data_IF_809295016452
#
_entry.id   IF_809295016452
#
_cell.length_a   1.000
_cell.length_b   1.000
_cell.length_c   1.000
_cell.angle_alpha   90.00
_cell.angle_beta   90.00
_cell.angle_gamma   90.00
#
_symmetry.space_group_name_H-M   'P 1'
#
loop_
_entity.id
_entity.type
_entity.pdbx_description
1 polymer ?
#
# COMPACT_ATOMS: atom_id res chain seq x y z
N UNK A 1 7.02 -46.85 52.39
CA UNK A 1 7.35 -48.42 52.71
C UNK A 1 6.86 -49.30 51.20
N UNK A 2 8.01 -49.25 50.19
CA UNK A 2 8.18 -50.73 50.20
C UNK A 2 7.26 -51.89 49.99
N UNK A 3 7.04 -52.18 49.39
CA UNK A 3 7.16 -53.78 48.46
C UNK A 3 6.12 -54.05 47.34
N UNK A 4 6.80 -53.96 46.10
CA UNK A 4 7.54 -55.41 45.43
C UNK A 4 6.13 -56.00 45.41
N UNK A 5 5.82 -56.40 43.49
CA UNK A 5 5.94 -57.62 42.80
C UNK A 5 5.13 -58.56 43.33
N UNK A 6 4.50 -59.11 41.64
CA UNK A 6 5.15 -60.29 41.35
C UNK A 6 4.38 -60.30 40.00
N UNK A 7 5.55 -60.67 38.65
CA UNK A 7 4.95 -60.99 37.88
C UNK A 7 4.19 -62.63 37.89
N UNK A 8 3.37 -63.12 36.97
CA UNK A 8 3.30 -64.68 36.30
C UNK A 8 2.83 -64.60 34.67
N UNK A 9 4.11 -64.79 34.08
CA UNK A 9 3.95 -65.09 32.88
C UNK A 9 2.92 -66.57 32.73
N UNK A 10 1.68 -66.92 31.71
CA UNK A 10 1.70 -68.05 31.27
C UNK A 10 1.60 -68.00 29.62
N UNK A 11 2.38 -69.23 28.78
CA UNK A 11 2.43 -69.08 27.88
C UNK A 11 1.25 -69.85 27.16
N UNK A 12 1.19 -69.89 25.37
CA UNK A 12 0.68 -71.26 24.92
C UNK A 12 -0.86 -70.47 24.20
N UNK A 13 -1.04 -70.31 23.28
CA UNK A 13 -0.90 -71.32 22.37
C UNK A 13 -1.47 -70.53 20.63
N UNK A 14 -1.21 -70.84 19.96
CA UNK A 14 -1.51 -70.12 18.63
C UNK A 14 -1.98 -71.02 18.00
N UNK A 15 -3.30 -70.78 17.04
CA UNK A 15 -4.11 -71.11 16.16
C UNK A 15 -4.27 -70.03 15.16
N UNK A 16 -3.76 -70.66 14.00
CA UNK A 16 -4.05 -69.94 12.82
C UNK A 16 -5.61 -70.60 12.16
N UNK A 17 -6.35 -69.27 11.99
CA UNK A 17 -7.51 -69.85 11.26
C UNK A 17 -7.63 -68.74 9.82
N UNK A 18 -7.30 -69.04 8.67
CA UNK A 18 -7.90 -68.84 7.52
C UNK A 18 -9.43 -68.56 7.62
N UNK A 19 -9.86 -67.58 7.62
CA UNK A 19 -11.24 -67.54 6.75
C UNK A 19 -10.98 -66.44 5.52
N UNK A 20 -10.93 -67.21 4.14
CA UNK A 20 -11.91 -65.89 3.12
C UNK A 20 -13.23 -66.26 3.38
N UNK A 21 -13.63 -64.65 3.23
CA UNK A 21 -15.05 -64.60 3.24
C UNK A 21 -14.60 -63.11 2.16
N UNK A 22 -15.64 -64.11 0.97
CA UNK A 22 -15.94 -62.75 -0.13
C UNK A 22 -17.12 -61.87 0.60
N UNK A 23 -17.13 -60.44 0.18
CA UNK A 23 -17.92 -59.64 0.28
C UNK A 23 -17.94 -58.62 -0.84
N UNK A 24 -18.85 -58.64 -1.79
CA UNK A 24 -18.68 -57.22 -3.00
C UNK A 24 -19.30 -56.44 -2.43
N UNK A 25 -18.17 -55.17 -2.78
CA UNK A 25 -18.47 -54.07 -2.03
C UNK A 25 -18.51 -53.31 -3.62
N UNK A 26 -19.72 -52.36 -3.11
CA UNK A 26 -20.19 -51.19 -4.26
C UNK A 26 -18.85 -50.24 -4.06
N UNK A 27 -18.31 -50.13 -5.10
CA UNK A 27 -17.17 -48.90 -5.58
C UNK A 27 -18.14 -47.61 -5.80
N UNK A 28 -18.32 -47.07 -4.19
CA UNK A 28 -18.25 -45.41 -3.98
C UNK A 28 -17.04 -44.76 -4.47
N UNK A 29 -17.39 -44.96 -5.60
CA UNK A 29 -16.27 -43.94 -6.27
C UNK A 29 -15.91 -42.45 -5.17
N UNK A 30 -15.39 -42.50 -4.03
CA UNK A 30 -14.83 -41.41 -3.26
C UNK A 30 -13.97 -40.65 -4.19
N UNK A 31 -14.38 -39.62 -4.92
CA UNK A 31 -13.76 -38.61 -5.55
C UNK A 31 -12.72 -38.08 -4.64
N UNK A 32 -11.42 -38.63 -4.03
CA UNK A 32 -10.89 -37.12 -3.54
C UNK A 32 -10.95 -36.63 -4.12
N UNK A 33 -11.17 -34.77 -4.57
CA UNK A 33 -10.77 -33.83 -4.57
C UNK A 33 -9.19 -34.02 -3.80
N UNK A 34 -8.33 -33.60 -4.49
CA UNK A 34 -6.84 -33.40 -4.76
C UNK A 34 -6.80 -31.96 -4.38
N UNK A 35 -7.06 -31.46 -3.44
CA UNK A 35 -6.69 -29.97 -2.39
C UNK A 35 -5.33 -30.11 -3.28
N UNK A 36 -5.57 -29.13 -4.73
CA UNK A 36 -3.64 -28.79 -5.18
C UNK A 36 -3.36 -27.92 -4.06
N UNK A 37 -2.60 -28.27 -3.62
CA UNK A 37 -1.94 -26.97 -2.96
C UNK A 37 -2.15 -25.44 -3.69
N UNK A 38 -2.98 -24.42 -3.76
CA UNK A 38 -2.75 -23.95 -4.89
C UNK A 38 -2.78 -22.12 -3.95
N UNK A 39 -2.46 -21.36 -4.98
CA UNK A 39 -1.65 -20.15 -5.11
C UNK A 39 -2.58 -19.56 -4.56
N UNK A 40 -2.82 -19.27 -3.17
CA UNK A 40 -4.18 -18.45 -2.85
C UNK A 40 -3.95 -16.90 -3.47
N UNK A 41 -4.94 -16.39 -4.11
CA UNK A 41 -5.12 -15.42 -5.23
C UNK A 41 -6.35 -14.29 -4.42
N UNK A 42 -6.51 -13.55 -5.56
CA UNK A 42 -8.05 -12.82 -4.75
C UNK A 42 -9.12 -13.45 -4.41
N UNK A 43 -9.44 -12.97 -3.52
CA UNK A 43 -10.67 -13.33 -3.57
C UNK A 43 -11.72 -12.49 -2.42
N UNK A 44 -13.30 -11.75 -2.55
CA UNK A 44 -13.62 -11.11 -2.39
C UNK A 44 -14.01 -11.52 -0.63
N UNK A 45 -14.15 -12.80 -0.39
CA UNK A 45 -14.37 -13.20 0.71
C UNK A 45 -13.24 -12.81 1.90
N UNK A 46 -12.35 -12.30 1.42
CA UNK A 46 -11.67 -11.60 2.49
C UNK A 46 -11.60 -10.47 2.56
N UNK A 47 -12.39 -9.52 1.92
CA UNK A 47 -12.54 -8.37 2.45
C UNK A 47 -13.93 -7.83 3.33
N UNK A 48 -13.67 -6.70 4.46
CA UNK A 48 -14.47 -6.66 5.52
C UNK A 48 -15.91 -6.14 4.89
N UNK A 49 -16.37 -5.86 5.61
CA UNK A 49 -18.19 -5.51 5.27
C UNK A 49 -17.92 -4.02 5.00
N UNK A 50 -18.48 -2.99 4.09
CA UNK A 50 -18.22 -2.05 3.90
C UNK A 50 -16.85 -1.33 3.22
N UNK A 51 -15.66 -2.76 2.77
CA UNK A 51 -14.63 -2.03 2.32
C UNK A 51 -14.46 -1.91 0.86
N UNK A 52 -15.77 -2.76 0.23
CA UNK A 52 -15.79 -2.21 -1.11
C UNK A 52 -17.38 -2.07 -2.01
N UNK A 53 -16.92 -0.99 -2.17
CA UNK A 53 -18.74 -0.17 -2.41
C UNK A 53 -18.76 -0.68 -3.98
N UNK A 54 -20.15 -1.53 -4.38
CA UNK A 54 -21.06 -2.07 -5.07
C UNK A 54 -20.32 -3.43 -5.42
N UNK A 55 -20.36 -3.77 -6.53
CA UNK A 55 -20.79 -5.48 -7.25
C UNK A 55 -18.72 -5.51 -7.49
N UNK A 56 -18.61 -6.65 -7.34
CA UNK A 56 -17.30 -7.09 -7.66
C UNK A 56 -17.33 -7.76 -9.35
N UNK A 57 -16.68 -7.46 -10.63
CA UNK A 57 -17.07 -7.72 -11.45
C UNK A 57 -15.27 -8.83 -11.90
N UNK A 58 -15.39 -10.28 -12.41
CA UNK A 58 -14.53 -10.77 -13.21
C UNK A 58 -14.60 -10.71 -14.65
N UNK A 59 -13.21 -10.63 -15.50
CA UNK A 59 -13.48 -10.63 -16.49
C UNK A 59 -12.02 -12.06 -17.08
N UNK A 60 -11.89 -12.34 -17.98
CA UNK A 60 -10.44 -12.81 -18.88
C UNK A 60 -9.41 -11.41 -19.33
N UNK A 61 -8.38 -11.80 -18.52
CA UNK A 61 -7.11 -10.80 -19.10
C UNK A 61 -6.25 -11.25 -19.45
N UNK A 62 -4.97 -10.28 -20.04
CA UNK A 62 -3.86 -10.66 -20.25
C UNK A 62 -2.88 -10.10 -19.35
N UNK A 63 -2.24 -10.82 -18.52
CA UNK A 63 -1.27 -9.84 -17.68
C UNK A 63 -0.28 -9.54 -18.48
N UNK A 64 1.03 -8.56 -17.48
CA UNK A 64 1.87 -8.04 -18.19
C UNK A 64 3.19 -9.15 -18.95
N UNK A 65 3.06 -10.22 -18.09
CA UNK A 65 4.35 -11.20 -18.62
C UNK A 65 3.45 -12.03 -19.89
N UNK A 66 2.35 -11.83 -20.30
CA UNK A 66 1.13 -12.07 -21.92
C UNK A 66 0.78 -13.55 -20.86
N UNK A 67 0.66 -13.94 -19.81
CA UNK A 67 0.37 -14.78 -19.36
C UNK A 67 -1.49 -14.52 -18.83
N UNK A 68 -2.24 -15.60 -19.85
CA UNK A 68 -4.00 -15.04 -19.52
C UNK A 68 -4.16 -15.80 -17.79
N UNK A 69 -5.13 -14.60 -17.79
CA UNK A 69 -5.78 -14.74 -16.20
C UNK A 69 -7.28 -14.24 -16.10
N UNK A 70 -7.92 -14.28 -15.08
CA UNK A 70 -9.40 -14.03 -14.98
C UNK A 70 -8.64 -12.77 -13.83
N UNK A 71 -9.47 -11.54 -14.00
CA UNK A 71 -9.07 -9.50 -13.47
C UNK A 71 -10.48 -9.59 -12.76
N UNK A 72 -10.22 -9.66 -11.00
CA UNK A 72 -11.54 -8.63 -10.64
C UNK A 72 -11.23 -7.37 -10.69
N UNK A 73 -12.84 -6.56 -11.39
CA UNK A 73 -12.45 -5.06 -11.00
C UNK A 73 -13.80 -4.75 -9.88
N UNK A 74 -13.59 -3.80 -9.00
CA UNK A 74 -14.13 -3.47 -7.92
C UNK A 74 -13.41 -2.14 -7.37
N UNK A 75 -14.63 -1.20 -6.69
CA UNK A 75 -14.67 -0.24 -5.83
C UNK A 75 -14.17 -0.39 -5.13
N UNK A 76 -12.63 0.24 -4.30
CA UNK A 76 -13.05 0.54 -2.66
C UNK A 76 -13.12 1.73 -2.15
N UNK A 77 -13.66 1.56 -0.80
CA UNK A 77 -14.61 2.39 -0.06
C UNK A 77 -13.60 4.12 0.39
N UNK A 78 -11.92 3.56 0.11
CA UNK A 78 -11.87 4.69 0.29
C UNK A 78 -11.20 5.49 1.79
N UNK A 79 -12.09 4.17 2.82
CA UNK A 79 -12.09 4.83 4.04
C UNK A 79 -11.70 3.26 4.84
N UNK A 80 -10.96 3.12 6.09
CA UNK A 80 -11.26 2.27 6.73
C UNK A 80 -12.72 1.58 7.08
N UNK A 81 -13.11 0.23 6.75
CA UNK A 81 -14.43 0.47 6.73
C UNK A 81 -14.38 -0.72 8.97
N UNK A 82 -13.04 -1.13 9.56
CA UNK A 82 -13.13 -1.94 10.33
C UNK A 82 -12.45 -1.21 11.99
N UNK A 83 -11.90 0.16 11.35
CA UNK A 83 -11.67 1.25 12.60
C UNK A 83 -11.91 2.92 11.74
N UNK A 84 -11.94 3.48 13.16
CA UNK A 84 -12.05 5.12 12.72
C UNK A 84 -10.27 5.77 12.69
N UNK A 85 -10.23 6.19 11.25
CA UNK A 85 -9.42 7.30 11.08
C UNK A 85 -8.94 7.98 12.33
N UNK A 86 -7.64 8.40 12.89
CA UNK A 86 -7.01 9.07 13.89
C UNK A 86 -6.95 8.67 15.02
N UNK A 87 -6.30 8.98 15.96
CA UNK A 87 -6.12 10.06 16.07
C UNK A 87 -4.83 10.98 15.30
N UNK A 88 -4.34 12.03 14.78
CA UNK A 88 -2.80 12.49 14.23
C UNK A 88 -2.10 13.26 14.86
N UNK A 89 -2.44 14.39 14.53
CA UNK A 89 -1.63 15.46 14.91
C UNK A 89 -2.08 15.65 16.86
N UNK A 90 -1.17 16.19 17.57
CA UNK A 90 -1.45 16.66 18.90
C UNK A 90 -1.72 17.64 19.10
N UNK A 91 -2.70 18.13 20.03
CA UNK A 91 -2.69 19.26 20.26
C UNK A 91 -2.07 20.53 20.81
N UNK A 92 -1.16 20.21 22.16
CA UNK A 92 -0.11 20.61 22.86
C UNK A 92 1.03 19.87 22.93
N UNK A 93 2.14 20.31 23.80
CA UNK A 93 3.34 20.20 23.49
C UNK A 93 2.93 19.30 25.03
N UNK A 94 2.31 18.93 25.18
CA UNK A 94 1.59 17.50 26.73
C UNK A 94 0.81 16.92 25.88
N UNK A 95 0.12 16.37 24.76
CA UNK A 95 -0.70 15.32 24.52
C UNK A 95 0.29 14.10 24.59
N UNK A 96 0.12 13.17 25.13
CA UNK A 96 0.67 11.65 24.84
C UNK A 96 0.17 11.18 23.77
N UNK A 97 0.96 9.48 24.33
CA UNK A 97 1.07 9.36 22.78
C UNK A 97 -0.74 8.41 22.51
N UNK A 98 -1.62 7.61 23.18
CA UNK A 98 -2.86 7.43 23.48
C UNK A 98 -3.87 8.18 22.59
N UNK A 99 -3.37 9.97 22.32
CA UNK A 99 -4.62 10.56 22.05
C UNK A 99 -3.65 11.73 20.35
N UNK A 100 -2.33 10.87 20.23
CA UNK A 100 -1.51 11.60 19.18
C UNK A 100 -1.54 10.33 18.14
N UNK A 101 -1.12 10.72 16.67
CA UNK A 101 -0.47 9.54 16.15
C UNK A 101 0.65 9.49 15.69
N UNK A 102 1.30 8.81 14.40
CA UNK A 102 3.04 8.20 14.40
C UNK A 102 3.66 8.87 13.42
N UNK A 103 4.72 9.23 13.49
CA UNK A 103 5.36 9.79 12.28
C UNK A 103 6.44 8.93 12.00
N UNK A 104 6.76 8.05 11.05
CA UNK A 104 7.66 7.79 10.07
C UNK A 104 8.57 8.47 9.05
N UNK A 105 10.05 8.42 8.82
CA UNK A 105 10.73 9.57 8.80
C UNK A 105 11.51 8.89 8.04
N UNK A 106 11.57 7.52 7.52
CA UNK A 106 12.57 6.66 6.63
C UNK A 106 13.38 5.48 7.81
N UNK A 107 13.71 6.08 9.38
CA UNK A 107 15.20 5.73 9.85
C UNK A 107 14.19 5.38 11.24
N UNK A 108 13.00 5.49 11.65
CA UNK A 108 12.38 5.02 12.68
C UNK A 108 10.30 5.33 12.57
N UNK A 109 10.09 4.92 13.73
CA UNK A 109 8.65 5.41 14.06
C UNK A 109 8.24 5.90 14.97
N UNK A 110 7.89 7.11 15.38
CA UNK A 110 7.85 7.79 16.37
C UNK A 110 6.26 8.20 16.76
N UNK A 111 5.95 7.94 17.59
CA UNK A 111 4.43 8.78 18.78
C UNK A 111 4.84 10.09 18.89
N UNK A 112 3.81 11.03 17.93
CA UNK A 112 3.64 12.19 17.79
C UNK A 112 3.22 12.92 18.98
N UNK A 113 3.70 12.15 19.91
CA UNK A 113 3.36 13.00 21.53
C UNK A 113 3.57 14.61 21.41
N UNK A 114 2.94 15.70 22.40
CA UNK A 114 3.75 16.95 22.14
C UNK A 114 4.95 16.72 22.73
N UNK A 115 5.34 15.74 23.54
CA UNK A 115 6.95 16.27 24.25
C UNK A 115 8.14 15.31 22.50
N UNK A 116 7.50 15.11 22.02
CA UNK A 116 8.37 14.62 20.66
C UNK A 116 8.40 16.24 19.52
N UNK A 117 6.66 16.52 19.32
CA UNK A 117 6.69 17.96 19.03
C UNK A 117 7.77 18.97 19.39
N UNK A 118 8.06 19.22 20.81
CA UNK A 118 8.66 20.43 21.86
C UNK A 118 10.10 19.75 20.89
N UNK A 119 10.75 18.68 20.96
CA UNK A 119 12.62 17.87 20.51
C UNK A 119 12.27 18.10 19.38
N UNK A 120 11.54 18.76 17.98
CA UNK A 120 11.83 18.69 17.05
C UNK A 120 13.08 19.48 16.47
N UNK A 121 12.78 20.34 17.19
CA UNK A 121 14.81 21.08 16.89
C UNK A 121 15.85 20.52 17.39
N UNK A 122 15.86 20.36 18.59
CA UNK A 122 17.11 19.22 18.75
C UNK A 122 17.25 17.68 18.32
N UNK A 123 16.12 17.08 17.67
CA UNK A 123 15.93 15.64 17.32
C UNK A 123 16.59 15.91 15.80
N UNK A 124 15.88 16.72 14.97
CA UNK A 124 16.01 17.00 13.42
C UNK A 124 18.04 18.43 13.42
N UNK A 125 18.39 18.46 14.63
CA UNK A 125 19.10 19.60 14.43
C UNK A 125 18.99 20.98 13.68
N UNK A 126 17.82 21.89 13.97
CA UNK A 126 17.55 22.61 12.71
C UNK A 126 16.51 23.81 13.99
N UNK A 127 17.00 24.66 14.78
CA UNK A 127 16.12 25.58 15.16
C UNK A 127 15.43 26.15 15.01
N UNK A 128 15.32 26.68 13.58
CA UNK A 128 14.21 27.18 12.82
C UNK A 128 12.78 26.34 13.05
N UNK A 129 13.06 24.99 13.52
CA UNK A 129 12.03 24.21 13.59
C UNK A 129 10.99 24.06 14.69
N UNK A 130 9.95 24.92 14.64
CA UNK A 130 9.00 25.45 16.00
C UNK A 130 7.85 25.32 15.80
N UNK A 131 7.18 24.06 15.94
CA UNK A 131 5.20 23.63 15.13
C UNK A 131 4.38 24.36 16.62
N UNK A 132 4.95 24.97 17.40
CA UNK A 132 4.11 25.23 18.68
C UNK A 132 3.84 26.87 19.19
N UNK A 133 2.81 27.41 19.72
CA UNK A 133 3.23 28.49 20.22
C UNK A 133 3.83 28.50 21.50
N UNK A 134 3.88 29.93 22.34
CA UNK A 134 4.34 30.38 23.54
C UNK A 134 3.46 29.71 24.66
N UNK A 135 2.19 29.65 24.77
CA UNK A 135 1.37 28.28 25.36
C UNK A 135 1.83 27.30 25.32
N UNK A 136 2.14 26.52 24.11
CA UNK A 136 2.51 24.96 23.98
C UNK A 136 0.98 24.81 23.26
N UNK A 137 0.39 24.90 22.47
CA UNK A 137 -0.51 24.77 21.81
C UNK A 137 0.77 24.62 20.10
N UNK A 138 -0.36 22.99 19.79
CA UNK A 138 0.69 22.77 18.56
C UNK A 138 0.12 23.54 17.15
N UNK A 139 0.97 24.12 16.21
CA UNK A 139 0.16 24.13 14.82
C UNK A 139 -0.31 22.96 14.28
N UNK A 140 -1.08 22.97 14.26
CA UNK A 140 -2.52 21.87 13.08
C UNK A 140 -2.84 22.66 12.30
N UNK A 141 -2.98 21.75 11.17
CA UNK A 141 -4.10 22.08 10.17
C UNK A 141 -5.49 21.98 10.36
N UNK A 142 -6.31 23.06 11.04
CA UNK A 142 -7.35 22.67 11.53
C UNK A 142 -8.73 22.93 10.50
N UNK A 143 -8.32 23.45 9.22
CA UNK A 143 -9.47 24.02 8.83
C UNK A 143 -8.87 22.85 7.35
N UNK A 144 -9.53 23.37 6.35
CA UNK A 144 -9.92 22.72 4.75
C UNK A 144 -8.57 23.53 4.09
N UNK A 145 -8.74 24.81 4.32
CA UNK A 145 -7.60 25.52 3.51
C UNK A 145 -6.25 25.65 4.13
N UNK A 146 -6.22 25.37 5.28
CA UNK A 146 -4.73 25.20 6.12
C UNK A 146 -4.28 23.58 5.66
N UNK A 147 -4.82 22.59 5.56
CA UNK A 147 -4.62 21.32 5.05
C UNK A 147 -4.21 21.11 3.65
N UNK A 148 -5.20 21.95 2.74
CA UNK A 148 -5.02 22.21 1.12
C UNK A 148 -3.79 22.64 0.65
N UNK A 149 -3.38 23.73 1.68
CA UNK A 149 -2.06 24.63 1.92
C UNK A 149 -0.43 23.55 1.88
N UNK A 150 -0.81 22.68 3.48
CA UNK A 150 0.00 21.81 3.98
C UNK A 150 0.43 20.73 3.50
N UNK A 151 -0.58 20.04 2.81
CA UNK A 151 -0.50 18.21 1.99
C UNK A 151 -0.07 18.14 0.59
N UNK A 152 0.59 18.99 0.40
CA UNK A 152 1.36 19.03 -0.92
C UNK A 152 3.10 19.34 -1.16
N UNK A 153 3.57 18.74 -1.72
CA UNK A 153 5.31 18.77 -1.98
C UNK A 153 5.57 19.69 -1.96
N UNK A 154 5.10 21.01 -2.55
CA UNK A 154 5.49 22.78 -2.47
C UNK A 154 4.57 23.43 -1.23
N UNK A 155 5.09 22.69 0.00
CA UNK A 155 3.95 23.81 1.18
C UNK A 155 4.06 25.45 1.08
N UNK A 156 2.59 25.63 1.36
CA UNK A 156 2.75 27.13 0.94
C UNK A 156 3.47 27.73 2.69
N UNK A 157 4.50 28.34 1.82
CA UNK A 157 4.91 29.10 3.16
C UNK A 157 4.64 29.43 4.34
N UNK A 158 3.09 30.13 4.65
CA UNK A 158 2.33 30.24 5.95
C UNK A 158 2.32 28.83 6.81
N UNK A 159 1.85 27.80 6.06
CA UNK A 159 2.05 26.52 7.09
C UNK A 159 2.76 25.55 7.33
N UNK A 160 4.59 26.23 7.04
CA UNK A 160 5.63 26.14 7.35
C UNK A 160 5.80 25.57 8.77
N UNK A 161 6.00 24.51 9.36
CA UNK A 161 6.42 24.35 10.93
C UNK A 161 4.71 23.94 11.10
N UNK A 162 4.06 23.46 10.64
CA UNK A 162 2.59 22.73 11.01
C UNK A 162 2.55 21.45 10.64
N UNK A 163 2.35 20.61 11.58
CA UNK A 163 1.74 19.29 12.00
C UNK A 163 0.42 19.02 10.90
N UNK A 164 0.93 18.50 9.81
CA UNK A 164 -0.57 18.44 9.16
C UNK A 164 -1.31 17.02 8.80
N UNK A 165 -2.43 17.36 9.25
CA UNK A 165 -3.67 16.58 9.77
C UNK A 165 -4.84 17.14 8.20
N UNK A 166 -5.53 15.97 8.28
CA UNK A 166 -6.55 16.03 6.97
C UNK A 166 -7.58 14.87 7.83
N UNK A 167 -9.13 15.55 6.94
CA UNK A 167 -10.47 14.96 7.85
C UNK A 167 -11.46 14.69 6.23
N UNK A 168 -12.05 13.79 6.25
CA UNK A 168 -12.67 13.27 5.47
C UNK A 168 -13.88 14.11 5.13
N UNK A 169 -14.64 14.73 5.77
CA UNK A 169 -15.01 16.51 5.51
C UNK A 169 -14.27 17.56 4.45
N UNK A 170 -12.74 17.64 4.83
CA UNK A 170 -12.32 18.78 3.58
C UNK A 170 -11.47 17.83 2.40
N UNK A 171 -12.19 15.99 2.18
CA UNK A 171 -11.90 16.05 1.17
C UNK A 171 -13.10 16.23 -0.10
N UNK A 172 -12.89 15.59 -1.70
CA UNK A 172 -13.66 15.89 -2.52
C UNK A 172 -14.97 16.06 -2.30
N UNK A 173 -16.11 16.90 -2.52
CA UNK A 173 -17.46 16.56 -1.49
C UNK A 173 -17.60 16.27 -0.32
N UNK A 174 -16.84 16.32 0.43
CA UNK A 174 -16.79 15.92 2.09
C UNK A 174 -17.13 14.41 2.16
N UNK A 175 -16.60 13.99 1.46
CA UNK A 175 -16.58 11.89 1.09
C UNK A 175 -15.34 11.30 0.93
N UNK A 176 -15.32 10.39 1.71
CA UNK A 176 -14.09 9.53 0.80
C UNK A 176 -14.20 8.96 -0.20
N UNK A 177 -12.78 9.25 -1.01
CA UNK A 177 -11.82 9.11 -2.21
C UNK A 177 -11.74 7.36 -2.59
N UNK A 178 -13.20 7.06 -3.27
CA UNK A 178 -13.38 6.05 -3.69
C UNK A 178 -12.65 5.36 -4.87
N UNK A 179 -11.76 4.59 -4.85
CA UNK A 179 -10.92 3.81 -6.19
C UNK A 179 -11.00 2.62 -7.44
N UNK A 180 -11.71 2.61 -7.86
CA UNK A 180 -11.71 1.80 -8.69
C UNK A 180 -10.30 0.68 -8.99
N UNK A 181 -10.17 -0.54 -8.90
CA UNK A 181 -9.03 -1.29 -8.59
C UNK A 181 -9.00 -2.77 -9.67
N UNK A 182 -8.10 -3.09 -10.33
CA UNK A 182 -8.03 -4.30 -11.52
C UNK A 182 -7.29 -4.52 -10.85
N UNK A 183 -7.18 -6.31 -10.37
CA UNK A 183 -6.44 -6.98 -9.65
C UNK A 183 -6.45 -8.39 -10.33
N UNK A 184 -5.64 -9.41 -10.68
CA UNK A 184 -5.68 -10.36 -10.89
C UNK A 184 -5.99 -11.80 -10.20
N UNK A 185 -6.96 -12.16 -9.85
CA UNK A 185 -7.87 -13.25 -8.98
C UNK A 185 -6.87 -14.55 -8.86
N UNK A 186 -6.01 -14.97 -9.58
CA UNK A 186 -4.87 -16.07 -9.76
C UNK A 186 -3.92 -15.05 -10.09
N UNK A 187 -2.97 -14.74 -9.24
CA UNK A 187 -1.12 -14.32 -9.58
C UNK A 187 -0.75 -15.04 -10.23
N UNK A 188 0.58 -14.46 -10.91
CA UNK A 188 1.25 -15.07 -11.76
C UNK A 188 2.85 -15.06 -11.45
N UNK A 189 3.96 -15.73 -10.65
CA UNK A 189 4.76 -14.97 -10.50
C UNK A 189 5.71 -14.48 -12.54
N UNK A 190 6.05 -13.14 -12.54
CA UNK A 190 7.26 -12.47 -12.99
C UNK A 190 8.28 -13.06 -13.28
N UNK A 191 8.95 -13.41 -14.22
CA UNK A 191 10.27 -13.43 -14.73
C UNK A 191 11.37 -12.69 -14.02
N UNK A 192 10.77 -11.49 -13.71
CA UNK A 192 11.52 -9.70 -12.93
C UNK A 192 10.51 -9.55 -12.63
N UNK A 193 11.09 -9.06 -10.86
CA UNK A 193 10.41 -8.52 -9.94
C UNK A 193 10.14 -6.67 -10.65
N UNK A 194 9.28 -5.95 -10.31
CA UNK A 194 9.05 -4.71 -10.87
C UNK A 194 8.53 -3.63 -9.62
N UNK A 195 8.97 -2.47 -9.69
CA UNK A 195 8.33 -0.83 -9.31
C UNK A 195 7.27 -1.28 -9.04
N UNK A 196 6.48 -0.38 -8.62
CA UNK A 196 5.28 0.32 -8.35
C UNK A 196 4.79 0.49 -9.99
N UNK A 197 5.68 1.16 -10.28
CA UNK A 197 6.07 2.12 -12.11
C UNK A 197 4.89 2.90 -11.92
N UNK A 198 4.55 3.87 -10.83
CA UNK A 198 3.50 4.99 -11.24
C UNK A 198 2.69 4.57 -10.22
N UNK A 199 2.10 3.60 -9.84
CA UNK A 199 0.84 2.94 -9.48
C UNK A 199 1.34 2.44 -7.97
N UNK A 200 0.09 2.45 -6.41
CA UNK A 200 0.25 1.73 -5.81
C UNK A 200 0.65 0.46 -5.69
N UNK A 201 0.71 0.02 -4.31
CA UNK A 201 1.01 -1.09 -3.66
C UNK A 201 0.10 -2.36 -3.87
N UNK A 202 -1.40 -1.75 -3.30
CA UNK A 202 -1.73 -2.67 -3.58
C UNK A 202 -3.19 -2.20 -2.25
N UNK A 203 -3.78 -2.56 -2.25
CA UNK A 203 -5.52 -2.81 -1.44
C UNK A 203 -4.96 -3.13 -0.04
N UNK A 204 -6.00 -2.46 1.00
CA UNK A 204 -6.21 -3.31 2.86
C UNK A 204 -7.65 -4.39 2.53
N UNK A 205 -7.61 -4.92 3.31
CA UNK A 205 -8.79 -6.13 3.02
C UNK A 205 -10.09 -5.25 3.49
N UNK A 206 -10.12 -4.00 4.43
CA UNK A 206 -10.80 -2.78 5.05
C UNK A 206 -11.02 -1.43 4.08
N UNK A 207 -10.48 -1.49 2.93
CA UNK A 207 -11.04 -0.75 1.67
C UNK A 207 -10.10 0.76 1.69
N UNK A 208 -8.47 0.58 1.84
CA UNK A 208 -7.91 1.18 1.91
C UNK A 208 -6.75 1.04 0.70
N UNK A 209 -6.24 2.03 -0.01
CA UNK A 209 -4.80 2.09 -0.84
C UNK A 209 -3.61 2.06 -0.10
N UNK A 210 -2.70 1.30 -0.06
CA UNK A 210 -2.05 1.32 0.29
C UNK A 210 -0.38 2.10 -1.05
N UNK A 211 -0.46 2.86 -0.57
CA UNK A 211 0.22 4.32 -1.39
C UNK A 211 1.95 3.78 -1.32
N UNK A 212 2.54 4.11 -2.28
CA UNK A 212 3.76 3.77 -2.46
C UNK A 212 4.36 4.89 -1.45
N UNK A 213 6.26 5.46 -1.34
CA UNK A 213 6.92 6.21 0.34
C UNK A 213 5.90 7.41 -0.12
N UNK A 214 5.49 7.54 1.22
CA UNK A 214 5.23 9.21 1.48
C UNK A 214 6.71 10.44 1.34
N UNK A 215 6.57 11.36 0.77
CA UNK A 215 8.07 12.65 0.17
C UNK A 215 8.26 12.71 1.50
N UNK A 216 8.84 12.26 2.36
CA UNK A 216 9.62 12.72 3.60
C UNK A 216 10.74 13.84 3.43
N UNK A 217 11.19 13.79 2.18
CA UNK A 217 12.30 14.76 2.03
C UNK A 217 11.51 16.20 1.91
N UNK A 218 10.17 16.46 1.35
CA UNK A 218 10.19 17.50 0.89
C UNK A 218 9.28 17.72 2.20
N UNK A 219 8.29 16.83 3.12
CA UNK A 219 8.33 17.18 4.83
C UNK A 219 9.09 17.55 4.99
N UNK A 220 10.27 17.27 5.22
CA UNK A 220 11.35 17.70 6.37
C UNK A 220 11.84 19.12 5.89
N UNK A 221 12.27 19.08 4.65
CA UNK A 221 12.29 20.44 3.94
C UNK A 221 11.45 21.69 4.18
N UNK A 222 10.32 21.41 4.32
CA UNK A 222 9.55 22.41 4.72
C UNK A 222 8.89 22.58 6.60
N UNK A 223 10.26 22.06 7.04
CA UNK A 223 9.57 22.04 8.67
C UNK A 223 8.04 21.44 8.60
N UNK A 224 7.82 20.30 8.19
CA UNK A 224 6.17 20.19 8.71
C UNK A 224 6.44 18.64 8.67
N UNK A 225 5.23 18.09 9.38
CA UNK A 225 4.88 16.37 9.83
C UNK A 225 3.73 16.51 9.27
N UNK A 226 3.82 15.12 7.70
CA UNK A 226 2.04 15.04 7.69
C UNK A 226 1.75 13.81 8.72
N UNK A 227 1.41 14.11 9.45
CA UNK A 227 0.85 13.02 10.83
C UNK A 227 0.11 11.54 10.12
N UNK A 228 0.63 10.72 10.65
CA UNK A 228 -0.22 9.23 10.28
C UNK A 228 -0.82 9.00 11.51
N UNK A 229 -1.74 8.18 11.67
CA UNK A 229 -2.79 7.34 12.54
C UNK A 229 -1.69 6.73 12.56
N UNK A 230 -2.30 5.78 13.91
CA UNK A 230 -1.45 4.52 14.55
C UNK A 230 -1.70 3.40 13.79
N UNK A 231 -2.38 3.28 12.92
CA UNK A 231 -2.65 2.23 11.96
C UNK A 231 -1.77 2.78 10.36
N UNK A 232 -1.20 3.50 10.66
CA UNK A 232 0.22 4.05 9.49
C UNK A 232 -0.31 4.74 8.16
N UNK A 233 -1.58 5.29 8.30
CA UNK A 233 -2.51 5.79 7.15
C UNK A 233 -2.44 7.08 7.29
N UNK A 234 -3.22 7.94 6.34
CA UNK A 234 -3.13 9.86 6.28
C UNK A 234 -4.24 9.92 5.94
N UNK A 235 -4.84 11.25 5.49
CA UNK A 235 -5.55 12.04 4.66
C UNK A 235 -4.22 12.79 3.40
N UNK A 236 -4.73 12.76 2.18
CA UNK A 236 -4.54 13.49 1.18
C UNK A 236 -5.52 13.89 0.58
N UNK A 237 -5.37 15.13 -0.11
CA UNK A 237 -6.40 15.63 -1.18
C UNK A 237 -6.79 15.11 -2.56
N UNK A 238 -6.27 14.60 -2.88
CA UNK A 238 -6.18 13.86 -4.24
C UNK A 238 -6.76 12.08 -3.90
N UNK A 239 -6.39 11.35 -3.15
CA UNK A 239 -5.90 9.79 -2.71
C UNK A 239 -7.01 9.64 -1.74
N UNK A 240 -6.99 10.74 -0.61
CA UNK A 240 -7.73 10.72 0.61
C UNK A 240 -7.27 9.72 1.32
N UNK A 241 -8.00 9.03 2.52
CA UNK A 241 -7.50 8.13 3.29
C UNK A 241 -6.39 7.11 2.11
N UNK A 242 -5.00 7.08 3.10
CA UNK A 242 -4.52 5.69 2.14
C UNK A 242 -2.97 5.86 3.43
N UNK A 243 -2.82 4.14 3.24
CA UNK A 243 -1.47 3.65 4.23
C UNK A 243 -0.30 3.95 3.20
N UNK A 244 1.08 3.92 3.92
CA UNK A 244 2.59 4.32 4.07
C UNK A 244 3.36 3.04 4.67
N UNK A 245 2.53 2.64 5.98
CA UNK A 245 3.28 1.90 6.75
C UNK A 245 1.63 0.53 7.64
N UNK A 246 2.34 -0.24 8.19
CA UNK A 246 1.52 -0.89 8.54
C UNK A 246 1.94 -1.28 10.65
N UNK A 247 1.07 -0.63 11.54
CA UNK A 247 1.87 -0.87 12.70
C UNK A 247 0.69 -1.59 13.50
N UNK A 248 -0.69 -2.38 13.37
CA UNK A 248 -1.24 -3.61 13.97
C UNK A 248 -2.86 -3.10 13.38
N UNK A 249 -3.08 -2.51 12.48
CA UNK A 249 -4.87 -1.73 11.99
C UNK A 249 -5.17 -3.26 10.55
N UNK A 250 -6.10 -3.33 10.54
CA UNK A 250 -6.56 -3.56 9.03
C UNK A 250 -6.67 -5.49 8.74
N UNK A 251 -6.30 -5.73 10.01
CA UNK A 251 -6.41 -7.52 10.11
C UNK A 251 -8.22 -8.07 10.39
N UNK A 252 -8.31 -8.72 9.70
CA UNK A 252 -9.81 -8.76 10.12
C UNK A 252 -10.08 -10.40 10.83
N UNK A 253 -8.93 -11.49 10.83
CA UNK A 253 -8.82 -12.35 11.78
C UNK A 253 -6.88 -12.46 11.56
N UNK A 254 -6.80 -12.80 13.26
CA UNK A 254 -5.13 -13.39 13.49
C UNK A 254 -5.21 -14.68 13.26
N UNK A 255 -5.64 -15.33 13.33
CA UNK A 255 -5.56 -16.76 12.40
C UNK A 255 -4.52 -16.72 11.37
N UNK A 256 -3.66 -17.29 11.55
CA UNK A 256 -2.25 -17.57 10.49
C UNK A 256 -1.58 -19.15 11.22
N UNK A 257 -0.81 -19.42 9.93
CA UNK A 257 -0.72 -20.64 10.16
C UNK A 257 1.15 -20.58 10.76
N UNK A 258 1.82 -20.86 11.70
CA UNK A 258 3.01 -21.39 12.37
C UNK A 258 3.98 -20.93 11.45
N UNK A 259 5.09 -19.58 12.05
CA UNK A 259 5.86 -19.02 10.93
C UNK A 259 5.85 -17.96 10.09
N UNK A 260 4.21 -17.40 9.98
CA UNK A 260 3.51 -16.13 9.41
C UNK A 260 2.60 -15.55 10.23
N UNK A 261 2.50 -14.64 9.41
CA UNK A 261 1.41 -13.58 9.87
C UNK A 261 -0.45 -13.42 9.73
N UNK A 262 -1.28 -12.74 10.30
CA UNK A 262 -2.39 -12.50 9.02
C UNK A 262 -2.13 -11.57 8.51
N UNK A 263 -3.06 -11.87 6.86
CA UNK A 263 -3.21 -11.19 5.68
C UNK A 263 -4.03 -9.73 6.48
N UNK A 264 -3.65 -8.91 5.75
CA UNK A 264 -4.16 -7.20 5.65
C UNK A 264 -4.57 -7.27 4.53
N UNK A 265 -4.13 -6.93 3.24
CA UNK A 265 -4.08 -6.84 1.88
C UNK A 265 -4.19 -7.59 0.68
N UNK A 266 -3.85 -6.92 -0.12
CA UNK A 266 -3.97 -7.52 -1.71
C UNK A 266 -2.59 -6.92 -2.39
N UNK A 267 -1.35 -7.31 -2.78
CA UNK A 267 -1.15 -6.90 -4.02
C UNK A 267 -1.51 -6.35 -5.29
N UNK A 268 -0.87 -4.99 -5.90
CA UNK A 268 -1.73 -5.07 -7.24
C UNK A 268 -1.82 -6.23 -8.34
N UNK A 269 -0.62 -7.25 -8.02
CA UNK A 269 -0.31 -8.21 -8.64
C UNK A 269 -0.74 -9.32 -8.19
N UNK A 270 -1.97 -9.46 -7.00
CA UNK A 270 -2.99 -10.11 -6.68
C UNK A 270 -2.45 -11.00 -5.80
N UNK A 271 -1.47 -10.85 -5.42
CA UNK A 271 -0.72 -11.80 -4.28
C UNK A 271 -1.27 -11.37 -2.94
N UNK A 272 -1.43 -12.04 -1.67
CA UNK A 272 -1.39 -11.64 -0.48
C UNK A 272 -0.25 -10.13 0.26
N UNK A 273 -0.73 -9.87 0.75
CA UNK A 273 -0.02 -8.72 1.72
C UNK A 273 -0.23 -9.09 3.20
N UNK A 274 0.65 -10.13 3.95
CA UNK A 274 0.77 -10.42 5.43
C UNK A 274 1.17 -9.13 6.15
N UNK A 275 0.99 -8.98 7.38
CA UNK A 275 1.72 -7.89 8.83
C UNK A 275 3.02 -8.52 8.60
N UNK A 276 3.62 -7.53 9.01
CA UNK A 276 5.39 -7.42 9.08
C UNK A 276 5.64 -8.58 10.21
N UNK A 277 6.71 -9.52 9.69
CA UNK A 277 7.48 -10.28 10.68
C UNK A 277 8.42 -9.67 11.00
N UNK A 278 8.70 -9.69 12.72
CA UNK A 278 9.50 -9.42 13.33
C UNK A 278 10.26 -10.60 14.03
N UNK A 279 11.30 -10.03 14.88
CA UNK A 279 12.26 -10.62 15.72
C UNK A 279 12.91 -11.95 14.94
N UNK A 280 13.06 -13.13 15.44
CA UNK A 280 13.60 -14.73 15.33
C UNK A 280 12.54 -15.14 13.56
N UNK A 281 10.83 -14.62 13.77
CA UNK A 281 10.50 -15.15 12.73
C UNK A 281 11.22 -14.60 11.33
N UNK A 282 11.59 -13.25 11.65
CA UNK A 282 11.68 -12.40 10.21
C UNK A 282 13.22 -13.41 9.97
N UNK A 283 14.08 -13.54 11.17
CA UNK A 283 15.44 -13.85 10.85
C UNK A 283 15.44 -15.10 9.90
N UNK A 284 14.23 -16.20 10.65
CA UNK A 284 13.79 -17.72 9.68
C UNK A 284 12.98 -17.72 8.31
N UNK A 285 12.38 -16.39 8.14
CA UNK A 285 11.54 -16.41 6.99
C UNK A 285 12.14 -16.73 5.59
N UNK A 286 13.12 -16.53 5.54
CA UNK A 286 13.79 -16.57 4.12
C UNK A 286 13.64 -15.83 3.43
N UNK A 287 13.08 -14.79 3.78
CA UNK A 287 12.31 -13.79 2.38
C UNK A 287 12.80 -12.88 1.32
N UNK A 288 12.49 -12.90 -0.32
CA UNK A 288 13.07 -12.61 -1.12
C UNK A 288 13.50 -11.44 -1.26
N UNK A 289 13.78 -10.40 -2.17
CA UNK A 289 14.76 -9.30 -2.11
C UNK A 289 13.29 -7.95 -2.33
N UNK A 290 11.55 -8.60 -2.30
CA UNK A 290 10.36 -7.99 -2.46
C UNK A 290 9.83 -8.12 -1.25
N UNK A 291 10.33 -8.89 0.12
CA UNK A 291 9.83 -9.12 1.33
C UNK A 291 9.09 -10.05 1.40
N UNK A 292 9.27 -11.19 -0.02
CA UNK A 292 7.96 -12.19 0.39
C UNK A 292 8.44 -13.38 -0.04
N UNK A 293 7.39 -14.58 0.12
CA UNK A 293 8.44 -15.98 -0.14
C UNK A 293 7.28 -17.75 -0.35
N UNK A 294 7.55 -18.17 -0.19
CA UNK A 294 6.55 -19.32 -0.13
C UNK A 294 6.54 -20.61 0.49
N UNK A 295 5.16 -20.54 0.42
CA UNK A 295 4.88 -22.17 1.64
C UNK A 295 4.08 -22.91 0.80
N UNK A 296 4.19 -24.42 1.36
CA UNK A 296 3.39 -25.33 0.45
C UNK A 296 1.74 -24.74 0.77
N UNK A 297 1.06 -24.24 1.82
CA UNK A 297 0.16 -23.82 2.52
C UNK A 297 -0.79 -22.51 1.71
N UNK A 298 0.17 -21.54 1.39
CA UNK A 298 -0.17 -20.46 1.18
C UNK A 298 0.35 -19.88 -0.19
N UNK A 299 1.08 -20.47 -0.68
CA UNK A 299 1.65 -20.11 -1.94
C UNK A 299 2.93 -19.14 -1.54
N UNK A 300 2.83 -18.01 -2.88
CA UNK A 300 3.79 -16.99 -2.80
C UNK A 300 3.10 -15.98 -2.13
N UNK A 301 3.35 -15.47 -0.86
CA UNK A 301 3.10 -13.94 -0.49
C UNK A 301 4.38 -12.83 0.10
N UNK A 302 3.68 -11.91 0.25
CA UNK A 302 4.61 -10.89 0.80
C UNK A 302 4.07 -10.59 2.47
N UNK A 303 5.65 -10.50 2.97
CA UNK A 303 5.23 -9.66 4.40
C UNK A 303 4.95 -8.04 4.17
N UNK A 304 4.49 -6.86 4.69
CA UNK A 304 4.86 -5.73 4.76
C UNK A 304 6.02 -5.70 5.87
N UNK A 305 6.95 -4.20 4.68
CA UNK A 305 8.07 -4.06 5.73
C UNK A 305 7.61 -3.68 6.91
N UNK A 306 8.80 -3.21 7.22
CA UNK A 306 8.78 -2.53 9.07
C UNK A 306 8.48 -1.05 8.52
N UNK A 307 7.52 -0.49 9.40
CA UNK A 307 6.82 1.06 9.54
C UNK A 307 7.55 1.43 9.38
N UNK A 308 8.96 2.05 9.70
CA UNK A 308 9.98 2.68 9.39
C UNK A 308 10.29 2.96 8.72
N UNK A 309 10.20 2.20 7.33
CA UNK A 309 10.93 2.37 5.85
C UNK A 309 9.86 3.10 5.16
N UNK A 310 8.48 3.50 5.80
CA UNK A 310 8.01 4.44 4.89
C UNK A 310 7.22 3.85 3.68
N UNK A 311 7.43 2.65 3.63
CA UNK A 311 6.40 1.90 2.58
C UNK A 311 6.21 0.57 2.77
N UNK A 312 4.75 -0.15 2.68
CA UNK A 312 4.52 -1.08 2.62
C UNK A 312 5.17 -2.17 2.09
N UNK A 313 5.55 -1.81 0.90
CA UNK A 313 6.28 -3.43 0.06
C UNK A 313 7.46 -2.48 -0.65
N UNK A 314 8.67 -3.39 -1.18
CA UNK A 314 10.23 -2.88 -1.64
C UNK A 314 9.51 -3.05 -3.36
N UNK A 315 9.02 -4.14 -3.84
CA UNK A 315 8.51 -4.23 -5.39
C UNK A 315 7.60 -5.61 -5.10
N UNK A 316 7.36 -5.42 -6.87
CA UNK A 316 6.02 -6.62 -6.83
C UNK A 316 6.70 -7.79 -7.91
N UNK A 317 6.67 -9.02 -7.23
CA UNK A 317 7.01 -10.51 -7.81
C UNK A 317 6.13 -11.23 -9.28
N UNK A 318 4.54 -10.02 -8.82
CA UNK A 318 3.89 -10.74 -9.89
C UNK A 318 3.88 -10.20 -11.46
N UNK A 319 2.64 -10.87 -12.26
CA UNK A 319 1.95 -10.24 -13.19
C UNK A 319 1.01 -9.35 -12.82
N UNK A 320 1.48 -7.72 -13.60
CA UNK A 320 0.25 -7.26 -13.20
C UNK A 320 -1.57 -7.26 -14.22
N UNK A 321 -2.15 -6.76 -14.08
CA UNK A 321 -3.59 -6.95 -14.79
C UNK A 321 -3.17 -5.66 -16.02
N UNK A 322 -3.41 -6.06 -17.31
CA UNK A 322 -3.46 -4.89 -18.32
C UNK A 322 -4.81 -4.71 -18.70
N UNK A 323 -4.55 -3.23 -18.79
CA UNK A 323 -6.19 -2.20 -18.72
C UNK A 323 -6.45 -2.56 -20.01
N UNK A 324 -5.80 -2.88 -20.92
CA UNK A 324 -6.08 -2.75 -22.41
C UNK A 324 -7.24 -3.93 -22.30
N UNK A 325 -7.73 -4.80 -21.81
CA UNK A 325 -8.70 -5.54 -22.41
C UNK A 325 -10.31 -5.31 -21.40
N UNK A 326 -10.34 -4.44 -20.46
CA UNK A 326 -11.24 -4.27 -19.23
C UNK A 326 -12.46 -3.65 -19.61
N UNK A 327 -12.56 -2.96 -21.19
CA UNK A 327 -13.78 -2.08 -21.39
C UNK A 327 -14.66 -2.78 -21.97
N UNK A 328 -15.71 -3.20 -21.44
CA UNK A 328 -16.69 -3.72 -21.67
C UNK A 328 -18.07 -3.31 -20.98
N UNK A 329 -18.62 -1.73 -21.11
CA UNK A 329 -20.07 -1.54 -21.39
C UNK A 329 -20.55 -1.05 -20.45
N UNK A 330 -20.85 0.37 -20.66
CA UNK A 330 -21.49 1.56 -20.02
C UNK A 330 -21.95 3.11 -20.36
N UNK A 331 -22.65 3.71 -21.06
CA UNK A 331 -22.70 4.79 -21.22
C UNK A 331 -22.84 6.19 -20.94
N UNK A 332 -21.50 7.03 -20.85
CA UNK A 332 -21.72 8.37 -20.86
C UNK A 332 -21.03 9.21 -21.61
N UNK A 333 -22.12 10.24 -22.20
CA UNK A 333 -21.56 11.09 -23.44
C UNK A 333 -20.69 11.86 -22.61
N UNK A 334 -19.75 12.20 -23.16
CA UNK A 334 -18.81 13.00 -23.20
C UNK A 334 -17.70 12.67 -24.04
N UNK A 335 -17.42 13.50 -25.61
CA UNK A 335 -15.93 13.13 -26.01
C UNK A 335 -15.16 13.78 -25.48
N UNK A 336 -14.44 13.14 -24.94
CA UNK A 336 -12.96 13.82 -24.67
C UNK A 336 -11.80 12.99 -25.91
N UNK A 337 -11.03 14.02 -25.83
CA UNK A 337 -9.62 13.20 -26.80
C UNK A 337 -9.01 12.40 -26.01
N UNK A 338 -8.30 11.00 -26.93
CA UNK A 338 -7.86 10.51 -26.12
C UNK A 338 -6.55 10.92 -25.42
N UNK A 339 -6.77 11.15 -24.13
CA UNK A 339 -5.18 11.05 -23.66
C UNK A 339 -4.47 9.40 -23.28
N UNK A 340 -3.67 9.73 -23.58
CA UNK A 340 -2.36 10.57 -23.15
C UNK A 340 -1.34 9.41 -22.01
N UNK A 341 -0.84 8.46 -21.87
CA UNK A 341 0.13 7.83 -20.84
C UNK A 341 1.20 8.85 -20.50
N UNK A 342 1.28 8.81 -19.39
CA UNK A 342 2.48 9.77 -18.90
C UNK A 342 3.51 9.16 -19.79
N UNK A 343 4.35 10.56 -19.79
CA UNK A 343 5.51 10.50 -20.89
C UNK A 343 6.60 9.46 -20.31
N UNK A 344 7.39 8.97 -21.10
CA UNK A 344 8.14 8.02 -21.08
C UNK A 344 9.58 9.26 -20.33
N UNK A 345 9.58 9.26 -18.93
CA UNK A 345 11.15 10.47 -19.06
C UNK A 345 11.98 9.64 -18.87
N UNK A 346 12.44 8.29 -19.04
CA UNK A 346 14.04 8.06 -19.27
C UNK A 346 15.20 8.51 -20.07
N UNK A 347 14.83 9.10 -21.25
CA UNK A 347 15.60 9.91 -21.96
C UNK A 347 15.68 11.69 -21.24
N UNK A 348 14.77 12.05 -20.58
CA UNK A 348 14.90 13.42 -20.37
C UNK A 348 15.91 13.67 -18.99
N UNK A 349 15.63 12.20 -17.65
CA UNK A 349 16.68 12.21 -16.73
C UNK A 349 17.95 11.96 -17.29
N UNK A 350 18.01 10.86 -18.16
CA UNK A 350 19.35 10.62 -18.40
C UNK A 350 20.22 12.15 -19.25
N UNK A 351 19.47 12.97 -19.41
CA UNK A 351 19.65 14.15 -20.90
C UNK A 351 20.56 15.39 -19.57
N UNK A 352 19.49 15.39 -18.49
CA UNK A 352 19.63 16.06 -17.12
C UNK A 352 20.68 15.60 -15.95
N UNK A 353 21.01 14.48 -16.05
CA UNK A 353 22.28 13.73 -15.44
C UNK A 353 21.67 13.69 -13.71
N UNK A 354 19.95 13.76 -13.90
CA UNK A 354 19.31 13.44 -12.87
C UNK A 354 18.67 11.50 -12.65
N UNK A 355 17.84 10.79 -11.77
CA UNK A 355 17.19 9.70 -11.86
C UNK A 355 15.79 10.21 -12.54
N UNK A 356 14.88 9.02 -12.96
CA UNK A 356 13.43 9.06 -12.97
C UNK A 356 12.56 9.57 -12.10
N UNK A 357 13.57 8.95 -10.86
CA UNK A 357 12.73 9.54 -10.08
C UNK A 357 12.84 10.64 -9.50
N UNK A 358 13.94 11.65 -9.60
CA UNK A 358 14.34 12.36 -9.05
C UNK A 358 13.32 13.95 -9.86
N UNK A 359 13.21 13.22 -11.52
CA UNK A 359 12.64 14.16 -12.56
C UNK A 359 11.27 13.77 -12.14
N UNK A 360 10.43 12.68 -11.66
CA UNK A 360 9.13 12.65 -11.35
C UNK A 360 8.88 13.17 -10.46
N UNK A 361 9.64 12.96 -8.98
CA UNK A 361 9.31 14.06 -8.00
C UNK A 361 8.94 15.50 -8.25
N UNK A 362 9.53 16.00 -9.09
CA UNK A 362 10.19 17.78 -9.42
C UNK A 362 8.87 17.73 -10.22
N UNK A 363 8.60 17.11 -11.13
CA UNK A 363 7.44 17.15 -11.82
C UNK A 363 6.18 17.19 -10.61
N UNK A 364 5.91 16.47 -10.22
CA UNK A 364 4.64 15.96 -9.60
C UNK A 364 3.75 14.81 -10.37
N UNK A 365 2.40 15.20 -10.38
CA UNK A 365 1.33 14.31 -10.64
C UNK A 365 0.83 15.14 -11.88
N UNK A 366 1.03 16.28 -12.22
CA UNK A 366 0.28 17.10 -13.31
C UNK A 366 0.52 16.75 -14.63
N UNK A 367 0.02 16.62 -15.94
CA UNK A 367 0.76 15.97 -16.86
C UNK A 367 2.07 16.60 -17.49
N UNK A 368 2.07 18.15 -17.02
CA UNK A 368 3.34 18.55 -17.29
C UNK A 368 4.25 19.46 -16.16
N UNK A 369 3.56 19.14 -15.01
CA UNK A 369 4.32 19.69 -14.04
C UNK A 369 4.20 21.26 -13.94
N UNK A 370 4.71 21.90 -12.97
CA UNK A 370 5.50 22.81 -13.19
C UNK A 370 6.79 23.19 -12.89
N UNK A 371 7.06 23.35 -15.01
CA UNK A 371 8.47 23.07 -14.82
C UNK A 371 9.18 24.15 -14.47
N UNK A 372 9.18 24.98 -14.09
CA UNK A 372 9.89 25.88 -13.42
C UNK A 372 10.15 26.03 -11.81
N UNK A 373 8.89 25.47 -11.32
CA UNK A 373 9.18 24.17 -9.95
C UNK A 373 10.12 23.25 -10.14
N UNK A 374 10.11 22.35 -10.96
CA UNK A 374 10.65 21.42 -10.93
C UNK A 374 11.84 21.49 -11.39
N UNK A 375 12.78 22.61 -12.09
CA UNK A 375 13.25 23.17 -12.56
C UNK A 375 14.41 23.57 -11.16
N UNK A 376 13.87 24.24 -10.40
CA UNK A 376 14.56 24.81 -9.25
C UNK A 376 14.56 23.41 -8.28
N UNK A 377 13.81 22.32 -8.09
CA UNK A 377 13.70 21.28 -7.26
C UNK A 377 15.25 20.68 -7.65
N UNK A 378 15.05 20.41 -9.16
CA UNK A 378 16.53 19.95 -10.01
C UNK A 378 17.72 20.27 -9.78
N UNK A 379 17.61 21.71 -9.21
CA UNK A 379 19.05 22.84 -9.93
C UNK A 379 19.31 23.07 -11.16
N UNK A 380 18.60 22.83 -11.87
CA UNK A 380 18.79 23.12 -13.59
C UNK A 380 17.69 24.26 -13.99
N UNK A 381 18.00 24.84 -15.30
CA UNK A 381 17.30 25.71 -15.24
C UNK A 381 15.93 25.56 -16.32
N UNK A 382 15.12 26.27 -16.00
CA UNK A 382 13.74 25.64 -16.44
C UNK A 382 13.97 25.11 -18.31
N UNK A 383 14.63 26.00 -18.93
CA UNK A 383 14.62 25.72 -20.34
C UNK A 383 15.93 24.86 -20.48
N UNK A 384 16.65 24.31 -19.64
CA UNK A 384 16.99 22.92 -19.96
C UNK A 384 16.06 21.34 -19.90
N UNK A 385 15.57 21.90 -19.13
CA UNK A 385 14.42 20.90 -18.77
C UNK A 385 13.36 21.14 -19.89
N UNK A 386 12.79 22.34 -20.16
CA UNK A 386 11.79 21.99 -20.79
C UNK A 386 12.61 21.71 -22.58
N UNK A 387 14.09 21.80 -22.77
CA UNK A 387 14.38 21.21 -23.69
C UNK A 387 15.05 19.31 -23.66
N UNK A 388 14.18 19.46 -22.53
CA UNK A 388 14.65 18.07 -22.36
C UNK A 388 14.14 16.91 -22.19
N UNK A 389 12.71 17.71 -22.27
CA UNK A 389 11.23 17.07 -22.60
C UNK A 389 10.90 16.40 -23.56
N UNK A 390 10.26 15.44 -23.91
CA UNK A 390 9.61 14.84 -24.58
C UNK A 390 8.69 15.85 -25.63
N UNK A 391 9.31 16.56 -27.08
CA UNK A 391 8.49 17.03 -27.77
C UNK A 391 7.31 16.19 -28.46
N UNK A 392 5.97 17.15 -28.22
CA UNK A 392 4.54 16.68 -28.29
C UNK A 392 4.50 16.58 -30.42
N UNK A 393 4.14 15.62 -31.04
CA UNK A 393 3.94 16.18 -32.52
C UNK A 393 3.39 16.80 -32.53
N UNK A 394 4.18 17.89 -33.68
CA UNK A 394 3.15 19.25 -33.79
C UNK A 394 1.92 19.20 -35.04
N UNK A 395 0.64 19.21 -34.17
CA UNK A 395 -0.55 19.20 -34.74
C UNK A 395 -1.80 19.49 -33.60
N UNK A 396 -1.66 20.04 -32.43
CA UNK A 396 -2.53 20.32 -31.74
C UNK A 396 -2.80 21.42 -31.48
N UNK A 397 -2.19 22.67 -32.27
CA UNK A 397 -2.20 23.92 -31.75
C UNK A 397 -3.71 24.64 -32.65
N UNK A 398 -4.85 24.80 -31.91
CA UNK A 398 -5.82 25.52 -32.29
C UNK A 398 -5.39 27.16 -32.45
N UNK A 399 -6.02 27.07 -33.56
CA UNK A 399 -5.44 28.49 -33.70
C UNK A 399 -6.19 29.63 -32.91
N UNK A 400 -5.84 30.68 -32.44
CA UNK A 400 -6.20 32.13 -31.45
C UNK A 400 -7.27 32.32 -32.57
N UNK A 401 -8.73 32.47 -31.69
CA UNK A 401 -9.50 33.22 -32.25
C UNK A 401 -9.28 34.67 -32.95
N UNK A 402 -9.68 34.98 -33.91
CA UNK A 402 -9.88 36.49 -34.42
C UNK A 402 -10.97 37.31 -34.08
N UNK A 403 -11.36 37.79 -33.54
CA UNK A 403 -12.16 39.25 -33.22
C UNK A 403 -13.65 38.73 -33.84
#
# INVERSE_FOLDING_TARGET
MKFRHLAAVCLCTAVLVVLAAACGGTSTSSSSTSSTSGQHGFEVAHFANGAISGDVSTADCTLSGGSASTCATFTISGTPSTYSAGPFCPDTVTTPADEAGIWFDGNGVYDLTGSFIKNLSTFYNDSEWLMYDEQGNVNVTDTQEAFLGAARPDVDPQYQNYCVEGRVEWLTNGAPITKTVVIPTTPVLAKTSSAANGQDWGITLDGIVIAKSAPVSAILGAHTIASFDDCGGHFNNVEGYHMHGVTGCGTLDDDHIAGETAMFGYAMDGFPIHLPLTGDDLAAANLDECGGHSTPELGYHYHANDPSKNSVLTCLKGELATTSDAQGGGPGNGQGPPGGGAPDLTATAATLGVTVHELENALGQAPNGDLNAAATILGVSAAELEAAMPQRPAGANGAPPTN
#
